data_IF_656038552499
#
_entry.id   IF_656038552499
#
_cell.length_a   1.000
_cell.length_b   1.000
_cell.length_c   1.000
_cell.angle_alpha   90.00
_cell.angle_beta   90.00
_cell.angle_gamma   90.00
#
_symmetry.space_group_name_H-M   'P 1'
#
loop_
_entity.id
_entity.type
_entity.pdbx_description
1 polymer ?
#
# COMPACT_ATOMS: atom_id res chain seq x y z
N UNK A 1 -20.08 19.57 -15.49
CA UNK A 1 -20.16 19.79 -14.46
C UNK A 1 -19.81 17.77 -13.96
N UNK A 2 -20.87 17.30 -14.58
CA UNK A 2 -20.63 15.56 -13.94
C UNK A 2 -19.29 15.07 -14.53
N UNK A 3 -18.65 15.24 -15.49
CA UNK A 3 -17.44 14.77 -15.77
C UNK A 3 -16.55 14.77 -14.65
N UNK A 4 -16.24 15.91 -14.20
CA UNK A 4 -15.34 16.60 -13.08
C UNK A 4 -15.37 15.96 -12.10
N UNK A 5 -16.22 15.38 -11.88
CA UNK A 5 -16.61 14.93 -10.49
C UNK A 5 -16.57 13.67 -10.70
N UNK A 6 -16.63 12.55 -12.01
CA UNK A 6 -16.77 11.74 -11.37
C UNK A 6 -14.89 11.39 -11.72
N UNK A 7 -14.44 12.22 -12.48
CA UNK A 7 -12.99 12.32 -12.86
C UNK A 7 -12.54 12.16 -11.08
N UNK A 8 -12.95 13.29 -10.38
CA UNK A 8 -12.33 13.92 -9.04
C UNK A 8 -12.58 12.54 -8.09
N UNK A 9 -13.77 11.79 -8.76
CA UNK A 9 -13.58 10.26 -7.69
C UNK A 9 -13.15 9.16 -7.91
N UNK A 10 -12.72 9.04 -9.27
CA UNK A 10 -11.69 7.61 -9.49
C UNK A 10 -10.44 8.28 -9.51
N UNK A 11 -9.76 9.37 -9.39
CA UNK A 11 -8.56 9.86 -8.66
C UNK A 11 -8.35 9.11 -7.27
N UNK A 12 -9.60 10.06 -6.29
CA UNK A 12 -9.85 9.36 -4.83
C UNK A 12 -9.63 8.29 -4.61
N UNK A 13 -10.27 6.83 -5.48
CA UNK A 13 -10.62 5.80 -5.02
C UNK A 13 -9.41 5.15 -5.76
N UNK A 14 -8.67 5.78 -6.79
CA UNK A 14 -7.22 5.26 -7.18
C UNK A 14 -6.26 5.24 -5.78
N UNK A 15 -6.31 6.75 -5.52
CA UNK A 15 -5.30 7.06 -4.07
C UNK A 15 -5.73 6.05 -2.79
N UNK A 16 -7.31 5.78 -2.93
CA UNK A 16 -7.37 4.86 -1.84
C UNK A 16 -7.03 3.68 -1.94
N UNK A 17 -6.88 2.67 -3.16
CA UNK A 17 -6.56 1.44 -3.75
C UNK A 17 -4.94 1.32 -2.86
N UNK A 18 -4.19 2.86 -4.18
CA UNK A 18 -2.84 2.54 -3.45
C UNK A 18 -2.31 2.95 -2.25
N UNK A 19 -3.53 3.09 -1.04
CA UNK A 19 -2.63 3.35 0.12
C UNK A 19 -3.03 1.73 0.84
N UNK A 20 -4.33 1.13 -0.05
CA UNK A 20 -4.45 -0.36 0.56
C UNK A 20 -3.74 -0.94 0.13
N UNK A 21 -2.85 -0.84 -1.05
CA UNK A 21 -2.21 -1.62 -1.39
C UNK A 21 -0.73 -1.32 -0.72
N UNK A 22 0.02 -0.33 -1.08
CA UNK A 22 0.74 -0.04 0.22
C UNK A 22 1.16 -0.46 1.92
N UNK A 23 -0.65 -0.67 2.28
CA UNK A 23 -0.50 -0.96 3.76
C UNK A 23 -0.22 -2.58 3.38
N UNK A 24 -1.07 -3.46 2.37
CA UNK A 24 -0.58 -5.00 2.40
C UNK A 24 0.39 -5.29 2.30
N UNK A 25 1.45 -4.36 1.84
CA UNK A 25 3.17 -5.07 1.72
C UNK A 25 3.60 -4.45 3.10
N UNK A 26 3.33 -3.29 3.70
CA UNK A 26 4.56 -2.62 4.81
C UNK A 26 3.59 -3.12 6.27
N UNK A 27 2.37 -3.85 6.60
CA UNK A 27 2.06 -4.40 7.55
C UNK A 27 2.46 -5.75 7.88
N UNK A 28 2.46 -6.40 6.99
CA UNK A 28 3.13 -8.03 7.54
C UNK A 28 4.52 -7.48 7.05
N UNK A 29 5.40 -6.82 6.83
CA UNK A 29 6.47 -6.62 7.07
C UNK A 29 6.63 -5.90 8.73
N UNK A 30 6.18 -5.08 8.80
CA UNK A 30 6.25 -4.76 10.36
C UNK A 30 6.01 -5.49 11.32
N UNK A 31 4.91 -6.67 11.31
CA UNK A 31 4.41 -7.47 11.78
C UNK A 31 5.69 -8.75 12.21
N UNK A 32 5.83 -9.23 11.49
CA UNK A 32 7.00 -10.07 11.41
C UNK A 32 7.82 -9.94 11.02
N UNK A 33 8.70 -8.45 11.33
CA UNK A 33 10.09 -8.21 11.38
C UNK A 33 11.32 -8.90 12.10
N UNK A 34 10.85 -9.30 13.51
CA UNK A 34 11.22 -10.30 14.81
C UNK A 34 11.68 -11.08 14.19
N UNK A 35 10.44 -11.81 13.64
CA UNK A 35 10.40 -13.08 13.06
C UNK A 35 11.25 -13.60 11.88
N UNK A 36 11.53 -12.53 10.74
CA UNK A 36 12.58 -12.54 9.83
C UNK A 36 13.52 -12.45 9.77
N UNK A 37 14.30 -12.24 10.96
CA UNK A 37 15.86 -12.05 11.06
C UNK A 37 16.15 -11.42 9.66
N UNK A 38 15.64 -10.37 8.94
CA UNK A 38 16.00 -9.50 7.62
C UNK A 38 15.61 -9.78 6.26
N UNK A 39 14.92 -10.67 6.69
CA UNK A 39 14.63 -12.32 5.03
C UNK A 39 13.57 -12.09 5.32
N UNK A 40 12.79 -11.58 3.63
CA UNK A 40 11.04 -11.52 3.81
C UNK A 40 10.84 -13.19 2.77
N UNK A 41 9.79 -13.64 3.16
CA UNK A 41 8.58 -14.49 2.23
C UNK A 41 8.54 -13.65 0.63
N UNK A 42 8.95 -13.64 -0.61
CA UNK A 42 8.88 -13.45 -1.69
C UNK A 42 7.74 -14.38 -2.11
N UNK A 43 7.63 -15.38 -1.83
CA UNK A 43 6.51 -16.64 -2.38
C UNK A 43 6.28 -16.99 -1.02
N UNK A 44 5.00 -16.86 -0.58
CA UNK A 44 4.64 -18.07 0.82
C UNK A 44 3.38 -18.88 -0.31
N UNK A 45 3.89 -19.68 -0.46
CA UNK A 45 2.59 -20.78 -1.16
C UNK A 45 2.24 -21.10 -0.11
N UNK A 46 1.10 -21.24 -0.10
CA UNK A 46 -0.41 -21.73 0.95
C UNK A 46 -0.84 -21.31 2.02
N UNK A 47 -2.14 -20.87 1.79
CA UNK A 47 -2.91 -20.28 2.82
C UNK A 47 -3.11 -21.00 4.37
N UNK A 48 -2.77 -22.57 4.29
CA UNK A 48 -2.95 -22.82 5.47
C UNK A 48 -2.26 -23.21 6.10
N UNK A 49 -0.79 -23.81 5.74
CA UNK A 49 0.33 -24.05 6.47
C UNK A 49 1.91 -22.85 5.59
N UNK A 50 2.21 -22.19 6.12
CA UNK A 50 2.92 -21.02 5.88
C UNK A 50 4.32 -21.67 6.02
N UNK A 51 4.99 -22.52 4.84
CA UNK A 51 5.80 -23.15 4.74
C UNK A 51 6.95 -21.96 4.03
N UNK A 52 8.21 -21.25 4.95
CA UNK A 52 8.98 -20.64 3.92
C UNK A 52 9.43 -21.58 2.85
N UNK A 53 9.40 -21.91 1.66
CA UNK A 53 10.40 -22.87 1.08
C UNK A 53 11.85 -21.97 0.49
N UNK A 54 11.87 -20.43 0.51
CA UNK A 54 13.07 -19.64 0.46
C UNK A 54 12.85 -18.65 0.58
N UNK A 55 14.20 -18.29 1.27
CA UNK A 55 14.23 -16.52 2.14
C UNK A 55 14.84 -15.79 0.55
N UNK A 56 13.86 -15.04 0.10
CA UNK A 56 14.40 -13.99 -1.31
C UNK A 56 15.28 -12.94 -0.30
N UNK A 57 16.22 -12.40 -1.52
CA UNK A 57 17.37 -11.77 -0.93
C UNK A 57 16.89 -10.05 -0.06
N UNK A 58 17.64 -9.58 0.74
CA UNK A 58 17.48 -9.05 1.65
C UNK A 58 17.10 -7.58 0.76
N UNK A 59 17.46 -7.19 -0.32
CA UNK A 59 17.40 -6.17 -1.26
C UNK A 59 16.16 -6.08 -1.42
N UNK A 60 15.52 -6.96 -2.19
CA UNK A 60 14.14 -6.86 -2.07
C UNK A 60 12.97 -6.81 -1.44
N UNK A 61 13.13 -7.36 -0.47
CA UNK A 61 12.08 -6.58 1.03
C UNK A 61 12.29 -5.31 1.29
N UNK A 62 13.51 -4.78 1.38
CA UNK A 62 14.00 -3.49 1.50
C UNK A 62 13.52 -2.35 0.73
N UNK A 63 13.63 -2.64 -0.99
CA UNK A 63 13.01 -2.13 -1.62
C UNK A 63 11.42 -2.05 -1.84
N UNK A 64 10.51 -3.26 -1.85
CA UNK A 64 9.25 -3.48 -1.32
C UNK A 64 8.65 -2.68 -0.17
N UNK A 65 9.54 -2.61 0.72
CA UNK A 65 9.20 -2.00 2.05
C UNK A 65 9.47 -0.69 1.62
N UNK A 66 10.28 0.12 1.02
CA UNK A 66 10.36 1.73 0.86
C UNK A 66 9.32 2.23 -0.19
N UNK A 67 9.28 0.87 -0.95
CA UNK A 67 8.23 1.29 -2.28
C UNK A 67 7.17 1.32 -1.44
N UNK A 68 6.83 0.52 -0.66
CA UNK A 68 5.07 0.55 0.13
C UNK A 68 5.06 1.56 1.17
N UNK A 69 5.85 2.11 1.93
CA UNK A 69 5.80 3.33 2.74
C UNK A 69 5.68 4.53 1.57
N UNK A 70 6.28 4.67 0.93
CA UNK A 70 6.39 5.63 -0.16
C UNK A 70 4.82 5.73 -0.79
N UNK A 71 4.67 4.67 -0.97
CA UNK A 71 3.23 4.35 -1.93
C UNK A 71 2.15 4.94 -1.04
N UNK A 72 1.81 4.99 0.34
CA UNK A 72 1.11 4.68 1.67
C UNK A 72 1.11 6.50 1.88
N UNK A 73 2.17 6.81 1.71
CA UNK A 73 2.51 8.05 2.19
C UNK A 73 2.00 9.41 1.58
N UNK A 74 2.73 8.78 -0.12
CA UNK A 74 1.69 9.64 -1.03
C UNK A 74 0.50 9.80 -1.28
N UNK A 75 -0.19 8.48 -1.47
CA UNK A 75 -1.48 7.82 -1.55
C UNK A 75 -2.36 8.60 -0.51
N UNK A 76 -1.80 8.75 0.54
CA UNK A 76 -2.60 9.40 1.81
C UNK A 76 -2.81 10.88 1.37
N UNK A 77 -1.37 11.84 1.11
CA UNK A 77 -1.41 12.86 0.94
C UNK A 77 -2.29 13.55 -0.63
N UNK A 78 -2.77 12.62 -1.48
CA UNK A 78 -3.24 13.04 -2.58
C UNK A 78 -4.50 12.51 -2.17
N UNK A 79 -4.91 11.46 -1.52
CA UNK A 79 -6.26 11.26 -1.20
C UNK A 79 -7.14 12.72 -0.18
N UNK A 80 -5.84 13.26 0.78
CA UNK A 80 -5.92 14.02 1.28
C UNK A 80 -6.96 15.31 0.64
N UNK A 81 -6.10 15.62 -0.34
CA UNK A 81 -6.62 17.17 -1.22
C UNK A 81 -7.75 16.47 -1.83
N UNK A 82 -7.81 15.45 -2.49
CA UNK A 82 -9.17 14.97 -3.27
C UNK A 82 -10.38 15.02 -1.86
N UNK A 83 -10.69 14.58 -0.98
CA UNK A 83 -11.04 15.32 -0.06
C UNK A 83 -12.01 16.29 0.39
N UNK A 84 -10.62 17.32 0.33
CA UNK A 84 -10.89 18.35 0.06
C UNK A 84 -11.61 19.12 -0.63
N UNK A 85 -11.65 18.83 -1.60
CA UNK A 85 -11.99 18.92 -3.15
C UNK A 85 -13.40 19.13 -3.45
N UNK A 86 -13.75 17.48 -2.20
CA UNK A 86 -15.02 16.90 -2.40
C UNK A 86 -15.73 17.48 -1.84
N UNK A 87 -14.92 17.76 -0.35
CA UNK A 87 -15.92 18.48 0.20
C UNK A 87 -16.04 20.25 0.00
N UNK A 88 -14.83 20.77 0.16
CA UNK A 88 -15.40 22.30 -0.06
C UNK A 88 -16.05 22.65 -1.98
N UNK A 89 -16.66 21.55 -2.49
CA UNK A 89 -17.68 21.65 -3.91
C UNK A 89 -19.20 21.69 -2.75
N UNK A 90 -19.46 21.40 -1.72
CA UNK A 90 -20.42 21.22 -0.92
C UNK A 90 -21.01 22.40 -0.24
N UNK A 91 -20.07 23.66 -0.29
CA UNK A 91 -20.31 24.76 0.26
C UNK A 91 -21.12 25.56 -1.30
#
# INVERSE_FOLDING_TARGET
MELDRRLLLAHCTAHALSVVAGLLVVVPMALNGSAFKGRCALFSTDVSHLVVQQWGPPAACQFATFVGIFTVLYGAAQGWRCLFYLHGRHD
#
